data_IF_742875364590
#
_entry.id   IF_742875364590
#
_cell.length_a   1.000
_cell.length_b   1.000
_cell.length_c   1.000
_cell.angle_alpha   90.00
_cell.angle_beta   90.00
_cell.angle_gamma   90.00
#
_symmetry.space_group_name_H-M   'P 1'
#
loop_
_entity.id
_entity.type
_entity.pdbx_description
1 polymer ?
#
# COMPACT_ATOMS: atom_id res chain seq x y z
N UNK A 1 -3.08 14.02 -13.81
CA UNK A 1 -3.06 13.80 -12.19
C UNK A 1 -2.33 12.12 -12.47
N UNK A 2 -1.29 11.83 -11.95
CA UNK A 2 -0.26 11.07 -11.95
C UNK A 2 -1.01 9.89 -11.40
N UNK A 3 -1.43 8.26 -12.05
CA UNK A 3 -2.58 7.50 -11.42
C UNK A 3 -1.11 6.38 -11.55
N UNK A 4 -0.89 6.04 -10.21
CA UNK A 4 -0.10 4.26 -10.00
C UNK A 4 -0.68 3.62 -9.90
N UNK A 5 -0.84 2.61 -10.75
CA UNK A 5 -1.59 1.12 -10.36
C UNK A 5 -0.74 0.17 -9.92
N UNK A 6 -1.81 -0.36 -9.06
CA UNK A 6 -0.70 -1.72 -8.55
C UNK A 6 -2.07 -2.96 -8.69
N UNK A 7 -1.59 -3.93 -9.09
CA UNK A 7 -2.41 -5.10 -9.44
C UNK A 7 -2.06 -6.65 -9.00
N UNK A 8 -2.55 -7.26 -8.31
CA UNK A 8 -1.93 -8.54 -8.15
C UNK A 8 -2.84 -9.56 -7.61
N UNK A 9 -2.37 -10.47 -7.10
CA UNK A 9 -2.88 -11.89 -5.87
C UNK A 9 -1.97 -12.01 -4.69
N UNK A 10 -2.69 -11.91 -3.79
CA UNK A 10 -1.87 -12.09 -2.09
C UNK A 10 -2.40 -13.11 -1.25
N UNK A 11 -1.90 -14.10 -0.76
CA UNK A 11 -2.36 -14.75 -0.01
C UNK A 11 -1.84 -14.62 1.57
N UNK A 12 -2.24 -13.42 2.48
CA UNK A 12 -2.33 -13.58 3.77
C UNK A 12 -1.94 -14.44 4.48
N UNK A 13 -2.40 -15.76 4.86
CA UNK A 13 -2.48 -16.60 5.79
C UNK A 13 -0.84 -17.17 5.34
N UNK A 14 -0.85 -17.40 3.83
CA UNK A 14 0.27 -17.89 3.40
C UNK A 14 2.05 -16.84 3.09
N UNK A 15 1.65 -15.94 3.68
CA UNK A 15 2.52 -14.84 3.48
C UNK A 15 3.57 -14.24 2.19
N UNK A 16 2.57 -14.72 1.42
CA UNK A 16 3.02 -14.73 -0.82
C UNK A 16 1.88 -13.89 -1.69
N UNK A 17 2.62 -13.40 -2.52
CA UNK A 17 1.81 -12.38 -3.50
C UNK A 17 2.82 -12.23 -4.72
N UNK A 18 2.39 -11.52 -5.52
CA UNK A 18 2.81 -10.78 -6.85
C UNK A 18 2.04 -9.64 -6.90
N UNK A 19 2.83 -8.53 -6.62
CA UNK A 19 2.03 -7.49 -7.50
C UNK A 19 3.02 -6.79 -8.46
N UNK A 20 1.93 -6.50 -9.65
CA UNK A 20 2.47 -5.27 -10.70
C UNK A 20 2.38 -4.15 -10.26
N UNK A 21 2.98 -3.60 -10.41
CA UNK A 21 3.09 -1.75 -10.43
C UNK A 21 3.36 -0.88 -11.61
N UNK A 22 2.66 -0.39 -11.87
CA UNK A 22 2.62 0.68 -13.02
C UNK A 22 2.25 2.10 -12.85
N UNK A 23 3.40 3.02 -13.52
CA UNK A 23 3.42 4.28 -13.47
C UNK A 23 3.62 4.86 -14.79
N UNK A 24 2.58 5.14 -15.77
CA UNK A 24 2.46 5.24 -17.18
C UNK A 24 3.83 7.02 -17.20
N UNK A 25 4.59 6.51 -18.34
CA UNK A 25 5.47 8.11 -18.68
C UNK A 25 6.24 8.22 -17.51
N UNK A 26 6.63 7.13 -16.44
CA UNK A 26 8.16 7.11 -16.05
C UNK A 26 9.29 6.50 -17.15
N UNK A 27 10.70 6.96 -16.40
CA UNK A 27 11.56 6.74 -16.67
C UNK A 27 11.77 4.88 -16.84
N UNK A 28 11.27 4.40 -15.22
CA UNK A 28 10.59 2.97 -15.28
C UNK A 28 9.29 3.23 -15.10
N UNK A 29 8.40 2.45 -15.79
CA UNK A 29 7.25 2.69 -16.01
C UNK A 29 6.52 1.16 -15.30
N UNK A 30 7.07 0.47 -15.00
CA UNK A 30 7.15 -0.70 -14.41
C UNK A 30 7.98 -1.71 -13.52
N UNK A 31 6.97 -2.03 -12.57
CA UNK A 31 8.20 -3.12 -11.47
C UNK A 31 6.95 -4.06 -11.02
N UNK A 32 7.83 -5.72 -11.10
CA UNK A 32 7.12 -6.47 -9.54
C UNK A 32 7.15 -6.50 -8.95
N UNK A 33 6.94 -6.91 -7.62
CA UNK A 33 7.42 -7.32 -6.28
C UNK A 33 6.06 -7.91 -5.97
N UNK A 34 7.68 -9.71 -5.85
CA UNK A 34 7.15 -10.60 -5.24
C UNK A 34 7.54 -11.15 -3.57
N UNK A 35 6.16 -11.53 -2.93
CA UNK A 35 6.21 -11.58 -1.83
C UNK A 35 6.31 -13.25 -1.39
N UNK A 36 7.38 -13.65 -0.63
CA UNK A 36 7.49 -15.36 -0.28
C UNK A 36 8.74 -14.96 0.93
N UNK A 37 8.00 -16.17 2.15
CA UNK A 37 9.37 -16.10 2.53
C UNK A 37 9.79 -14.99 3.64
N UNK A 38 8.67 -14.04 3.79
CA UNK A 38 8.97 -12.67 4.46
C UNK A 38 10.19 -12.13 3.92
N UNK A 39 10.30 -12.49 2.33
CA UNK A 39 10.90 -11.54 1.70
C UNK A 39 9.98 -10.52 0.57
N UNK A 40 10.85 -9.54 0.14
CA UNK A 40 9.89 -8.95 -1.74
C UNK A 40 11.32 -9.17 -2.17
N UNK A 41 10.85 -9.21 -3.58
CA UNK A 41 11.91 -9.47 -4.39
C UNK A 41 11.67 -8.31 -5.45
N UNK A 42 11.89 -7.42 -5.96
CA UNK A 42 11.38 -6.09 -6.68
C UNK A 42 12.67 -6.36 -8.12
N UNK A 43 11.54 -6.07 -8.95
CA UNK A 43 12.10 -6.31 -10.54
C UNK A 43 12.26 -4.34 -10.68
N UNK A 44 12.86 -3.96 -11.69
CA UNK A 44 13.18 -2.73 -12.06
C UNK A 44 13.86 -1.73 -10.86
N UNK A 45 14.50 -2.56 -9.94
CA UNK A 45 15.58 -1.50 -9.07
C UNK A 45 16.45 -0.34 -9.88
N UNK A 46 16.57 0.80 -9.51
CA UNK A 46 17.60 1.56 -10.13
C UNK A 46 19.16 0.78 -9.72
N UNK A 47 20.18 1.15 -10.91
CA UNK A 47 21.18 0.60 -10.49
C UNK A 47 21.52 -0.85 -10.16
N UNK A 48 21.00 -1.87 -10.43
CA UNK A 48 20.98 -3.54 -10.91
C UNK A 48 20.54 -3.58 -12.10
N UNK A 49 20.73 -4.64 -12.70
CA UNK A 49 20.77 -5.02 -13.96
C UNK A 49 19.20 -5.52 -14.25
N UNK A 50 18.87 -5.04 -15.45
CA UNK A 50 17.11 -5.32 -15.97
C UNK A 50 17.27 -6.87 -15.30
N UNK A 51 17.84 -8.06 -15.61
CA UNK A 51 17.38 -9.08 -15.44
C UNK A 51 17.51 -9.55 -13.85
N UNK A 52 18.20 -9.01 -13.18
CA UNK A 52 18.21 -8.63 -11.94
C UNK A 52 17.42 -8.74 -10.98
N UNK A 53 17.05 -9.07 -9.71
CA UNK A 53 15.64 -8.62 -9.63
C UNK A 53 16.71 -7.96 -7.97
N UNK A 54 16.07 -7.15 -6.82
CA UNK A 54 16.39 -6.85 -5.35
C UNK A 54 16.11 -7.58 -4.87
N UNK A 55 16.47 -8.34 -3.57
CA UNK A 55 15.66 -8.81 -2.46
C UNK A 55 16.29 -8.20 -0.81
N UNK A 56 15.15 -8.17 -0.23
CA UNK A 56 15.16 -7.34 1.23
C UNK A 56 14.28 -8.12 1.91
N UNK A 57 14.21 -7.70 3.37
CA UNK A 57 13.39 -8.40 4.54
C UNK A 57 12.38 -7.42 3.94
N UNK A 58 11.19 -8.39 4.03
CA UNK A 58 9.53 -7.45 4.47
C UNK A 58 9.39 -6.36 5.43
N UNK A 59 9.93 -7.01 6.26
CA UNK A 59 9.86 -6.30 7.55
C UNK A 59 10.60 -4.97 8.16
N UNK A 60 12.22 -5.30 6.86
CA UNK A 60 12.88 -4.15 6.73
C UNK A 60 12.34 -2.71 6.18
N UNK A 61 11.55 -3.03 4.88
CA UNK A 61 10.92 -2.41 4.07
C UNK A 61 10.02 -0.78 4.75
N UNK A 62 10.22 0.00 4.65
CA UNK A 62 9.53 1.45 4.88
C UNK A 62 8.94 1.91 3.86
N UNK A 63 7.72 3.07 4.82
CA UNK A 63 7.06 3.73 3.33
C UNK A 63 7.63 5.31 3.38
N UNK A 64 7.71 5.71 1.89
CA UNK A 64 8.47 7.18 1.54
C UNK A 64 7.87 7.90 1.40
N UNK A 65 6.35 7.67 1.55
CA UNK A 65 5.41 8.52 1.23
C UNK A 65 3.95 8.54 2.02
N UNK A 66 3.46 9.71 2.02
CA UNK A 66 1.99 9.99 3.23
C UNK A 66 1.00 8.90 2.01
N UNK A 67 0.13 7.98 2.57
CA UNK A 67 -0.66 7.33 2.17
C UNK A 67 0.28 6.05 1.21
N UNK A 68 1.10 6.07 0.77
CA UNK A 68 2.02 4.29 0.65
C UNK A 68 2.45 3.73 1.70
N UNK A 69 2.24 2.63 0.91
CA UNK A 69 2.50 1.27 1.66
C UNK A 69 4.27 1.06 1.51
N UNK A 70 5.44 0.69 2.69
CA UNK A 70 6.14 -0.08 2.18
C UNK A 70 6.22 -1.06 1.29
N UNK A 71 6.78 -0.65 -0.15
CA UNK A 71 7.14 -1.46 -1.08
C UNK A 71 5.40 -2.01 -1.58
N UNK A 72 4.66 -1.45 -1.78
CA UNK A 72 3.14 -1.49 -2.05
C UNK A 72 2.25 -2.75 -1.24
N UNK A 73 3.03 -3.23 0.02
CA UNK A 73 2.72 -4.22 1.03
C UNK A 73 0.91 -3.88 1.25
N UNK A 74 0.21 -5.09 0.32
CA UNK A 74 -1.42 -4.30 0.89
C UNK A 74 -1.86 -4.87 2.40
N UNK A 75 -1.33 -5.28 2.94
CA UNK A 75 -0.94 -5.62 4.70
C UNK A 75 -0.83 -4.52 5.04
N UNK A 76 -0.01 -3.37 4.84
CA UNK A 76 -0.16 -2.22 5.48
C UNK A 76 -0.95 -1.19 5.90
N UNK A 77 -1.84 -1.37 4.24
CA UNK A 77 -3.31 -0.67 4.41
C UNK A 77 -4.03 -1.48 5.01
N UNK A 78 -4.29 -2.63 5.00
CA UNK A 78 -5.28 -3.67 5.99
C UNK A 78 -4.97 -3.12 7.39
N UNK A 79 -3.93 -3.08 8.22
CA UNK A 79 -3.35 -2.44 9.48
C UNK A 79 -3.81 -1.67 9.20
N UNK A 80 -3.92 -0.30 8.51
CA UNK A 80 -4.35 1.06 8.60
C UNK A 80 -5.63 0.68 8.57
N UNK A 81 -6.45 0.41 8.08
CA UNK A 81 -8.23 0.75 8.09
C UNK A 81 -8.82 -0.51 9.15
N UNK A 82 -7.89 -1.35 9.60
CA UNK A 82 -8.08 -2.08 10.89
C UNK A 82 -8.31 -0.98 12.29
N UNK A 83 -7.35 0.13 12.36
CA UNK A 83 -6.95 0.70 13.24
C UNK A 83 -7.77 2.32 13.29
N UNK A 84 -8.71 2.75 12.16
CA UNK A 84 -9.67 3.40 11.50
C UNK A 84 -10.47 4.11 13.20
N UNK A 85 -10.53 5.01 13.25
CA UNK A 85 -11.33 5.70 14.56
C UNK A 85 -12.91 6.65 14.55
N UNK A 86 -13.69 7.00 15.40
CA UNK A 86 -14.49 7.71 14.87
C UNK A 86 -15.62 6.81 14.21
N UNK A 87 -15.52 5.76 14.32
CA UNK A 87 -16.76 5.07 13.08
C UNK A 87 -17.69 4.90 12.41
N UNK A 88 -18.55 5.65 11.39
CA UNK A 88 -20.21 6.02 11.55
C UNK A 88 -20.62 5.00 10.18
N UNK A 89 -21.49 4.33 10.13
CA UNK A 89 -22.20 4.14 8.87
C UNK A 89 -23.04 4.99 7.91
N UNK A 90 -22.38 5.30 7.13
CA UNK A 90 -22.54 5.84 6.10
C UNK A 90 -24.10 5.09 5.23
N UNK A 91 -24.23 4.12 4.80
CA UNK A 91 -25.54 3.45 4.04
C UNK A 91 -24.71 2.68 3.34
N UNK A 92 -25.71 1.90 2.54
CA UNK A 92 -25.43 0.88 1.01
C UNK A 92 -24.80 1.76 0.05
N UNK A 93 -23.98 1.00 -0.54
CA UNK A 93 -23.51 1.72 -2.12
C UNK A 93 -23.31 0.02 -2.66
N UNK A 94 -22.92 0.40 -3.99
CA UNK A 94 -22.87 -0.53 -5.18
C UNK A 94 -21.44 -0.59 -5.99
N UNK A 95 -20.44 -1.34 -5.17
CA UNK A 95 -18.97 -1.22 -5.38
C UNK A 95 -18.77 -2.86 -6.43
N UNK A 96 -18.53 -2.08 -7.72
CA UNK A 96 -18.36 -2.65 -8.51
C UNK A 96 -18.81 -4.21 -9.10
N UNK A 97 -20.18 -4.05 -8.45
CA UNK A 97 -21.43 -4.68 -8.54
C UNK A 97 -21.52 -5.43 -7.67
N UNK A 98 -20.74 -5.12 -6.42
CA UNK A 98 -21.32 -5.81 -5.17
C UNK A 98 -21.54 -4.88 -3.93
N UNK A 99 -23.09 -5.48 -3.45
CA UNK A 99 -23.70 -4.68 -2.37
C UNK A 99 -22.82 -4.47 -0.84
N UNK A 100 -22.93 -3.35 -0.78
CA UNK A 100 -21.67 -3.29 0.43
C UNK A 100 -22.27 -1.85 1.11
N UNK A 101 -22.03 -2.19 2.53
CA UNK A 101 -22.78 -0.87 3.48
C UNK A 101 -21.11 -0.38 3.60
N UNK A 102 -20.95 1.17 3.53
CA UNK A 102 -19.69 1.92 3.69
C UNK A 102 -19.58 2.15 5.28
N UNK A 103 -18.48 2.35 5.59
CA UNK A 103 -18.27 2.79 6.77
C UNK A 103 -17.30 4.09 6.88
N UNK A 104 -17.42 5.42 7.54
CA UNK A 104 -16.55 6.31 6.76
C UNK A 104 -15.25 6.29 9.11
N UNK A 105 -14.62 6.34 8.71
CA UNK A 105 -13.49 6.79 9.77
C UNK A 105 -12.46 8.34 9.90
N UNK A 106 -11.28 8.12 10.71
CA UNK A 106 -10.51 8.72 10.59
C UNK A 106 -9.08 8.01 10.95
N UNK A 107 -7.94 8.16 10.69
CA UNK A 107 -7.08 7.28 10.88
C UNK A 107 -5.87 8.66 11.87
N UNK A 108 -5.80 7.91 12.67
CA UNK A 108 -4.54 9.15 14.11
C UNK A 108 -3.39 9.17 13.23
N UNK A 109 -2.46 9.76 14.07
CA UNK A 109 -0.98 9.79 13.39
C UNK A 109 0.16 8.92 13.80
N UNK A 110 -0.24 8.26 14.85
CA UNK A 110 0.79 6.96 14.90
C UNK A 110 0.18 5.75 13.66
N UNK A 111 -1.16 5.82 13.50
CA UNK A 111 -1.73 4.87 12.20
C UNK A 111 -0.88 5.24 10.85
N UNK A 112 -1.13 6.52 10.32
CA UNK A 112 -0.73 7.24 9.09
C UNK A 112 1.04 7.46 9.32
N UNK A 113 1.94 7.59 10.25
CA UNK A 113 3.46 7.17 10.24
C UNK A 113 3.59 5.93 10.41
N UNK A 114 2.68 5.05 10.73
CA UNK A 114 3.29 3.50 10.51
C UNK A 114 3.81 2.68 9.98
N UNK A 115 5.51 2.32 10.12
CA UNK A 115 6.57 1.84 8.94
C UNK A 115 7.16 3.04 8.27
N UNK A 116 6.96 4.62 8.52
CA UNK A 116 7.59 5.43 7.73
C UNK A 116 9.24 5.18 7.89
N UNK A 117 9.67 5.57 7.04
CA UNK A 117 10.99 5.95 6.88
C UNK A 117 11.00 7.42 7.94
N UNK A 118 12.62 7.66 8.60
CA UNK A 118 13.03 8.08 9.37
C UNK A 118 12.32 9.99 9.36
N UNK A 119 12.95 9.75 8.04
CA UNK A 119 12.77 11.58 7.07
C UNK A 119 11.31 11.76 7.33
N UNK A 120 10.65 11.22 6.42
CA UNK A 120 9.23 11.07 6.56
C UNK A 120 8.43 10.85 7.18
N UNK A 121 8.64 10.32 8.43
CA UNK A 121 8.50 10.72 9.50
C UNK A 121 8.02 11.50 10.60
N UNK A 122 9.57 12.44 10.29
CA UNK A 122 9.72 13.94 10.96
C UNK A 122 8.99 14.63 10.28
N UNK A 123 9.36 14.45 9.06
CA UNK A 123 8.05 15.57 8.35
C UNK A 123 7.23 15.56 8.89
N UNK A 124 5.89 14.31 8.75
CA UNK A 124 4.57 14.49 9.21
C UNK A 124 4.38 15.15 10.75
N UNK A 125 5.45 14.63 11.71
CA UNK A 125 5.64 15.39 12.93
C UNK A 125 5.47 16.70 13.21
N UNK A 126 6.19 17.46 12.11
CA UNK A 126 6.39 18.65 12.13
C UNK A 126 5.01 19.00 11.30
N UNK A 127 4.48 18.57 10.54
CA UNK A 127 3.07 19.10 9.77
C UNK A 127 2.20 18.92 11.09
N UNK A 128 1.80 17.52 11.55
CA UNK A 128 0.66 18.38 12.67
C UNK A 128 1.08 19.16 13.80
N UNK A 129 2.58 18.95 14.22
CA UNK A 129 2.84 20.09 15.50
C UNK A 129 2.76 21.73 14.36
N UNK A 130 2.86 21.56 13.68
CA UNK A 130 2.19 23.13 13.32
C UNK A 130 0.72 23.44 12.79
N UNK A 131 0.40 22.15 12.80
CA UNK A 131 -0.99 22.01 12.42
C UNK A 131 -2.17 22.12 13.43
N UNK A 132 -1.34 22.08 15.06
CA UNK A 132 -1.66 21.63 16.32
C UNK A 132 -2.65 20.63 16.74
N UNK A 133 -2.99 19.45 15.23
CA UNK A 133 -3.36 18.33 15.14
C UNK A 133 -3.32 17.37 15.16
N UNK A 134 -3.52 16.36 14.48
CA UNK A 134 -3.54 15.47 13.86
C UNK A 134 -4.09 15.91 12.27
N UNK A 135 -3.12 15.10 11.45
CA UNK A 135 -3.65 15.41 10.26
C UNK A 135 -4.94 14.89 9.54
N UNK A 136 -6.05 15.89 8.86
CA UNK A 136 -6.86 15.23 8.61
C UNK A 136 -7.27 13.85 7.79
N UNK A 137 -6.72 12.79 7.80
CA UNK A 137 -6.52 11.29 7.13
C UNK A 137 -7.99 11.11 7.00
N UNK A 138 -9.19 10.76 6.06
CA UNK A 138 -10.15 10.22 6.16
C UNK A 138 -9.83 8.62 5.31
N UNK A 139 -10.86 7.89 6.06
CA UNK A 139 -10.75 6.33 5.77
C UNK A 139 -12.15 6.18 5.51
N UNK A 140 -12.16 5.00 4.10
CA UNK A 140 -13.98 4.83 3.76
C UNK A 140 -13.65 3.00 3.55
N UNK A 141 -14.01 2.39 4.44
CA UNK A 141 -14.12 0.62 4.30
C UNK A 141 -15.68 0.78 3.73
N UNK A 142 -15.66 -0.19 2.75
CA UNK A 142 -17.18 -0.90 1.50
C UNK A 142 -16.62 -2.49 2.26
N UNK A 143 -17.86 -2.92 3.17
CA UNK A 143 -18.31 -4.38 3.45
C UNK A 143 -19.33 -4.61 3.24
N UNK A 144 -19.14 -6.10 2.37
CA UNK A 144 -19.91 -6.87 1.76
C UNK A 144 -21.15 -7.46 2.94
N UNK A 145 -22.29 -8.16 2.38
CA UNK A 145 -22.79 -8.86 3.15
C UNK A 145 -22.22 -10.54 3.75
N UNK A 146 -21.56 -10.39 3.67
CA UNK A 146 -20.83 -11.69 3.96
C UNK A 146 -19.57 -11.15 5.34
N UNK A 147 -19.44 -10.09 5.48
CA UNK A 147 -18.85 -8.93 6.39
C UNK A 147 -17.51 -8.89 5.79
N UNK A 148 -17.13 -9.24 4.55
CA UNK A 148 -15.66 -8.97 3.69
C UNK A 148 -15.06 -7.78 3.04
N UNK A 149 -14.52 -6.95 3.04
CA UNK A 149 -14.04 -6.03 2.96
C UNK A 149 -14.12 -5.54 1.21
N UNK A 150 -14.84 -5.13 0.68
CA UNK A 150 -14.21 -5.17 -1.28
C UNK A 150 -13.92 -4.06 -1.88
N UNK A 151 -13.50 -2.99 -1.01
CA UNK A 151 -12.95 -1.64 -1.36
C UNK A 151 -12.40 -0.65 0.07
N UNK A 152 -11.09 -0.30 -0.06
CA UNK A 152 -11.34 0.93 0.47
C UNK A 152 -10.49 2.14 0.20
N UNK A 153 -10.88 3.03 0.64
CA UNK A 153 -10.76 4.63 0.29
C UNK A 153 -9.52 5.45 1.06
N UNK A 154 -8.46 5.97 1.28
CA UNK A 154 -8.05 6.70 2.22
C UNK A 154 -7.39 7.83 1.98
N UNK A 155 -7.73 9.30 1.91
CA UNK A 155 -7.53 10.20 1.81
C UNK A 155 -7.58 11.67 2.32
N UNK A 156 -6.79 12.48 2.25
CA UNK A 156 -5.74 13.64 2.67
C UNK A 156 -6.07 14.66 1.83
N UNK A 157 -6.67 15.65 2.20
CA UNK A 157 -6.76 17.05 1.69
C UNK A 157 -6.22 18.32 2.38
N UNK A 158 -4.73 18.62 1.58
CA UNK A 158 -3.93 20.00 2.75
C UNK A 158 -3.42 20.54 2.06
N UNK A 159 -3.24 22.02 2.25
CA UNK A 159 -2.76 22.98 1.08
C UNK A 159 -2.39 23.01 0.13
N UNK A 160 -3.39 22.55 -1.04
CA UNK A 160 -3.31 22.41 -2.49
C UNK A 160 -2.61 20.83 -2.86
N UNK A 161 -2.26 19.96 -1.74
CA UNK A 161 -1.78 18.45 -2.29
C UNK A 161 -3.44 17.77 -1.36
N UNK A 162 -3.52 17.02 -2.55
CA UNK A 162 -4.61 15.93 -2.57
C UNK A 162 -3.92 14.40 -2.70
N UNK A 163 -4.27 13.43 -1.96
CA UNK A 163 -3.78 12.46 -2.20
C UNK A 163 -4.91 11.32 -2.04
N UNK A 164 -5.40 10.26 -2.69
CA UNK A 164 -6.03 9.37 -2.44
C UNK A 164 -5.29 7.96 -2.94
N UNK A 165 -5.90 7.11 -1.67
CA UNK A 165 -5.16 5.84 -2.12
C UNK A 165 -7.16 5.04 -2.14
N UNK A 166 -7.10 3.95 -2.88
CA UNK A 166 -8.26 3.20 -3.51
C UNK A 166 -7.26 1.54 -3.52
N UNK A 167 -8.05 0.71 -2.65
CA UNK A 167 -7.45 -0.55 -3.11
C UNK A 167 -8.91 -0.92 -3.15
N UNK A 168 -9.09 -2.13 -3.97
CA UNK A 168 -9.90 -2.65 -4.29
C UNK A 168 -9.90 -4.39 -4.12
N UNK A 169 -10.59 -5.09 -3.69
CA UNK A 169 -10.57 -6.47 -3.28
C UNK A 169 -11.81 -7.53 -3.91
N UNK A 170 -10.55 -8.51 -4.48
CA UNK A 170 -11.76 -8.79 -5.38
C UNK A 170 -11.35 -10.83 -5.21
N UNK A 171 -12.06 -11.57 -5.55
CA UNK A 171 -11.60 -13.38 -5.90
C UNK A 171 -11.01 -13.50 -4.57
N UNK A 172 -11.92 -13.54 -3.53
CA UNK A 172 -11.64 -13.57 -2.12
C UNK A 172 -11.80 -15.24 -2.58
N UNK A 173 -10.73 -15.84 -1.53
CA UNK A 173 -10.47 -17.45 -2.21
C UNK A 173 -10.15 -18.17 -2.67
N UNK A 174 -9.79 -17.14 -3.74
CA UNK A 174 -8.73 -17.96 -4.68
C UNK A 174 -7.21 -18.35 -4.77
N UNK A 175 -7.03 -19.38 -5.21
CA UNK A 175 -5.50 -19.64 -4.57
C UNK A 175 -4.39 -18.45 -5.67
N UNK A 176 -3.43 -18.39 -4.59
CA UNK A 176 -2.16 -17.60 -5.36
C UNK A 176 -1.14 -18.34 -5.32
N UNK A 177 -0.66 -18.22 -6.80
CA UNK A 177 0.84 -18.53 -6.96
C UNK A 177 1.98 -17.93 -6.91
N UNK A 178 3.10 -17.70 -6.68
CA UNK A 178 4.13 -17.10 -6.86
C UNK A 178 5.40 -18.21 -7.50
N UNK A 179 6.21 -17.24 -8.77
CA UNK A 179 7.46 -17.82 -8.65
C UNK A 179 8.47 -17.16 -8.26
N UNK A 180 9.38 -17.50 -7.06
CA UNK A 180 10.61 -16.87 -6.84
C UNK A 180 11.81 -16.74 -7.83
N UNK A 181 12.36 -15.52 -7.90
CA UNK A 181 13.66 -15.22 -8.60
C UNK A 181 14.65 -16.40 -8.33
N UNK A 182 15.58 -16.96 -9.17
CA UNK A 182 16.99 -18.01 -8.76
C UNK A 182 17.67 -17.35 -7.91
N UNK A 183 18.43 -17.66 -6.59
CA UNK A 183 19.27 -17.14 -6.14
C UNK A 183 20.52 -16.14 -7.03
N UNK A 184 20.70 -16.59 -7.88
CA UNK A 184 21.81 -15.86 -9.03
C UNK A 184 21.22 -15.17 -9.57
N UNK A 185 19.79 -14.85 -9.74
CA UNK A 185 19.48 -13.45 -10.29
C UNK A 185 18.84 -12.50 -9.32
N UNK A 186 19.61 -12.59 -8.01
CA UNK A 186 18.79 -11.83 -6.97
C UNK A 186 20.40 -10.99 -6.56
N UNK A 187 20.09 -9.91 -5.97
CA UNK A 187 20.97 -9.09 -5.24
C UNK A 187 20.43 -8.67 -3.74
N UNK A 188 20.80 -8.48 -2.85
CA UNK A 188 20.30 -7.87 -1.53
C UNK A 188 20.75 -6.77 -1.80
N UNK A 189 19.40 -6.08 -0.91
CA UNK A 189 19.40 -4.56 -1.07
C UNK A 189 18.82 -3.73 0.09
N UNK A 190 19.03 -2.81 0.57
CA UNK A 190 18.71 -2.08 1.58
C UNK A 190 17.99 -1.37 1.70
N UNK A 191 17.88 -0.68 0.57
CA UNK A 191 16.75 0.21 0.07
C UNK A 191 16.26 0.16 -1.31
N UNK A 192 15.05 0.81 -1.40
CA UNK A 192 14.42 0.68 -2.69
C UNK A 192 13.76 1.79 -2.56
N UNK A 193 14.02 2.95 -3.41
CA UNK A 193 13.22 4.35 -3.32
C UNK A 193 12.32 3.97 -4.87
N UNK A 194 12.20 5.65 -5.13
CA UNK A 194 11.46 5.61 -6.19
C UNK A 194 9.65 5.98 -6.01
N UNK A 195 9.33 6.69 -6.92
CA UNK A 195 7.95 6.39 -6.53
C UNK A 195 6.81 5.48 -7.02
N UNK A 196 7.14 4.86 -8.20
CA UNK A 196 7.36 3.30 -8.20
C UNK A 196 7.09 2.38 -7.29
N UNK A 197 8.23 2.74 -6.62
CA UNK A 197 8.48 1.62 -5.46
C UNK A 197 7.96 2.04 -4.03
N UNK A 198 7.38 3.23 -3.49
CA UNK A 198 6.84 3.68 -2.37
C UNK A 198 7.23 3.86 -0.80
#
# INVERSE_FOLDING_TARGET
>A
MYVLTITGGFDFAADKGHLAVDLPGGAIDHSDQIFADSKIYISGVQGIGEDTWGVMSRGQAKAHYLLRAPLNDPEHVLQQIAAMRKISREGEENIQGVRAVRYRGILDHRTITLRMAPDVRTKMNQARDTLGSDLPVFADAWVDGQGRLVQIRMSVNMSGARVTLTMALSDIGEPVRVTVPRAADTVPVTEVGGILNG
#
